data_IF_392391849123
#
_entry.id   IF_392391849123
#
_cell.length_a   1.000
_cell.length_b   1.000
_cell.length_c   1.000
_cell.angle_alpha   90.00
_cell.angle_beta   90.00
_cell.angle_gamma   90.00
#
_symmetry.space_group_name_H-M   'P 1'
#
loop_
_entity.id
_entity.type
_entity.pdbx_description
1 polymer ?
#
# COMPACT_ATOMS: atom_id res chain seq x y z
N UNK A 1 -2.28 4.27 0.61
CA UNK A 1 -1.91 5.76 0.72
C UNK A 1 -1.27 6.01 1.96
N UNK A 2 -0.81 6.44 2.57
CA UNK A 2 0.38 6.50 3.76
C UNK A 2 0.53 8.01 3.99
N UNK A 3 0.50 8.50 4.93
CA UNK A 3 0.39 10.06 5.45
C UNK A 3 1.52 10.34 6.64
N UNK A 4 2.15 11.10 6.71
CA UNK A 4 3.14 11.49 7.73
C UNK A 4 2.64 13.23 8.25
N UNK A 5 2.51 13.23 9.20
CA UNK A 5 2.18 14.35 9.92
C UNK A 5 2.54 14.80 10.92
N UNK A 6 2.40 16.12 11.01
CA UNK A 6 3.84 16.93 11.91
C UNK A 6 2.60 16.94 13.62
N UNK A 7 3.39 17.30 14.87
CA UNK A 7 2.79 17.87 16.26
C UNK A 7 1.53 18.48 15.84
N UNK A 8 1.71 19.32 15.09
CA UNK A 8 0.49 20.61 14.80
C UNK A 8 -0.29 19.92 13.78
N UNK A 9 -0.70 19.03 13.18
CA UNK A 9 -1.48 17.79 12.02
C UNK A 9 -1.33 18.67 10.69
N UNK A 10 0.15 19.19 10.26
CA UNK A 10 0.28 19.50 9.04
C UNK A 10 0.76 18.29 8.21
N UNK A 11 -0.05 17.92 6.93
CA UNK A 11 1.24 17.36 6.23
C UNK A 11 2.63 17.51 5.62
N UNK A 12 3.54 16.38 6.28
CA UNK A 12 4.50 16.43 6.11
C UNK A 12 5.11 15.80 5.19
N UNK A 13 4.72 14.49 4.90
CA UNK A 13 5.25 13.04 3.39
C UNK A 13 3.66 12.42 3.00
N UNK A 14 3.47 12.18 1.77
CA UNK A 14 2.33 11.16 1.46
C UNK A 14 3.39 10.81 0.37
N UNK A 15 2.85 9.14 0.19
CA UNK A 15 3.55 7.95 -0.18
C UNK A 15 2.65 7.15 -0.85
N UNK A 16 2.24 6.29 -1.64
CA UNK A 16 1.71 4.75 -1.93
C UNK A 16 2.31 4.26 -2.57
N UNK A 17 2.73 2.88 -2.28
CA UNK A 17 3.20 1.32 -3.20
C UNK A 17 1.98 0.59 -3.70
N UNK A 18 2.33 -0.23 -4.43
CA UNK A 18 1.18 -0.72 -5.10
C UNK A 18 1.54 -2.38 -5.13
N UNK A 19 0.94 -3.42 -5.03
CA UNK A 19 1.23 -4.76 -5.11
C UNK A 19 0.41 -5.11 -5.45
N UNK A 20 1.32 -5.94 -6.77
CA UNK A 20 0.24 -7.00 -7.53
C UNK A 20 0.20 -8.40 -7.50
N UNK A 21 -0.45 -9.14 -7.70
CA UNK A 21 -1.29 -10.44 -7.48
C UNK A 21 -0.35 -11.34 -8.07
N UNK A 22 -1.10 -12.49 -8.00
CA UNK A 22 0.06 -13.76 -8.71
C UNK A 22 -1.28 -14.06 -9.41
N UNK A 23 -0.38 -14.30 -10.75
CA UNK A 23 -1.54 -15.09 -11.88
C UNK A 23 -1.64 -16.52 -11.93
N UNK A 24 -2.29 -17.06 -11.05
CA UNK A 24 -2.56 -18.52 -10.65
C UNK A 24 -3.68 -19.09 -11.83
N UNK A 25 -3.07 -20.22 -12.34
CA UNK A 25 -4.15 -20.75 -13.78
C UNK A 25 -4.31 -21.93 -13.14
N UNK A 26 -5.81 -22.50 -12.86
CA UNK A 26 -6.17 -24.00 -12.41
C UNK A 26 -6.18 -24.46 -13.61
N UNK A 27 -5.97 -26.15 -13.03
CA UNK A 27 -6.07 -27.50 -13.89
C UNK A 27 -7.70 -27.13 -15.11
N UNK A 28 -8.76 -26.82 -14.29
CA UNK A 28 -9.94 -26.20 -15.10
C UNK A 28 -9.91 -25.50 -16.21
N UNK A 29 -8.70 -24.92 -16.58
CA UNK A 29 -8.55 -23.51 -17.56
C UNK A 29 -8.88 -22.30 -16.74
N UNK A 30 -9.51 -21.99 -15.67
CA UNK A 30 -9.53 -20.97 -15.17
C UNK A 30 -8.57 -19.77 -15.25
N UNK A 31 -8.33 -18.54 -15.54
CA UNK A 31 -7.40 -17.71 -15.39
C UNK A 31 -8.08 -16.97 -14.19
N UNK A 32 -7.49 -16.31 -12.84
CA UNK A 32 -7.83 -15.68 -12.16
C UNK A 32 -6.55 -14.73 -11.92
N UNK A 33 -7.42 -13.17 -12.57
CA UNK A 33 -6.25 -12.26 -12.23
C UNK A 33 -6.51 -11.73 -10.41
N UNK A 34 -6.57 -11.95 -9.75
CA UNK A 34 -6.73 -11.78 -8.40
C UNK A 34 -5.40 -10.92 -7.59
N UNK A 35 -5.34 -9.40 -7.45
CA UNK A 35 -4.14 -9.06 -6.52
C UNK A 35 -3.61 -9.51 -5.39
N UNK A 36 -4.22 -10.31 -4.91
CA UNK A 36 -3.94 -11.01 -3.41
C UNK A 36 -4.96 -12.37 -3.43
N UNK A 37 -4.57 -13.53 -3.50
CA UNK A 37 -5.70 -14.51 -3.21
C UNK A 37 -6.21 -14.44 -1.39
N UNK A 38 -7.47 -14.72 -1.03
CA UNK A 38 -7.90 -14.46 0.06
C UNK A 38 -6.74 -15.19 1.20
N UNK A 39 -7.18 -14.61 2.17
CA UNK A 39 -5.86 -15.22 3.27
C UNK A 39 -4.92 -15.51 2.65
N UNK A 40 -4.35 -14.93 1.74
CA UNK A 40 -2.39 -14.22 1.53
C UNK A 40 -2.48 -13.23 2.06
N UNK A 41 -1.06 -13.05 2.28
CA UNK A 41 0.10 -12.19 2.73
C UNK A 41 0.95 -11.67 1.72
N UNK A 42 1.16 -10.67 1.78
CA UNK A 42 2.23 -9.82 0.65
C UNK A 42 3.33 -9.17 1.29
N UNK A 43 4.11 -8.63 1.35
CA UNK A 43 5.05 -7.44 1.87
C UNK A 43 5.67 -6.85 1.09
N UNK A 44 5.55 -5.34 1.44
CA UNK A 44 5.79 -4.35 0.81
C UNK A 44 6.42 -3.59 1.39
N UNK A 45 7.29 -2.54 1.11
CA UNK A 45 8.37 -1.44 1.70
C UNK A 45 8.15 -0.11 0.88
N UNK A 46 7.88 0.69 1.54
CA UNK A 46 7.48 1.85 1.65
C UNK A 46 8.60 3.04 2.46
N UNK A 47 9.17 3.64 1.53
CA UNK A 47 10.67 4.00 1.93
C UNK A 47 9.89 5.87 1.82
N UNK A 48 9.90 6.74 3.15
CA UNK A 48 9.56 8.22 2.82
C UNK A 48 10.57 8.69 3.33
N UNK A 49 11.69 9.64 2.49
CA UNK A 49 12.38 10.62 2.63
C UNK A 49 11.66 11.27 3.70
N UNK A 50 12.74 11.35 4.45
CA UNK A 50 12.90 12.86 5.61
C UNK A 50 13.27 13.98 5.42
N UNK A 51 13.82 15.15 5.31
CA UNK A 51 14.55 16.55 5.54
C UNK A 51 15.22 16.37 6.86
N UNK A 52 16.42 17.24 7.05
CA UNK A 52 16.65 17.78 8.18
C UNK A 52 16.08 18.61 9.25
N UNK A 53 15.01 18.62 10.36
CA UNK A 53 14.29 19.33 11.24
C UNK A 53 12.91 18.49 10.78
N UNK A 54 12.27 17.90 10.07
CA UNK A 54 11.06 17.37 9.93
C UNK A 54 10.81 16.93 11.43
N UNK A 55 9.67 17.21 12.18
CA UNK A 55 9.37 16.40 13.09
C UNK A 55 8.26 15.78 12.88
N UNK A 56 8.22 14.54 12.89
CA UNK A 56 7.38 13.28 12.83
C UNK A 56 5.90 13.30 14.20
N UNK A 57 4.97 13.18 14.16
CA UNK A 57 4.29 12.97 15.49
C UNK A 57 3.56 12.09 15.09
N UNK A 58 2.95 12.01 14.03
CA UNK A 58 2.04 10.57 13.76
C UNK A 58 2.20 9.78 12.26
N UNK A 59 1.38 9.05 12.05
CA UNK A 59 1.38 8.18 10.89
C UNK A 59 0.01 7.80 10.37
N UNK A 60 -0.65 7.46 9.34
CA UNK A 60 -2.11 7.14 8.72
C UNK A 60 -1.55 6.19 7.54
N UNK A 61 -2.80 5.11 7.46
CA UNK A 61 -2.35 4.51 6.25
C UNK A 61 -3.84 4.30 5.84
N UNK A 62 -3.94 4.33 4.60
CA UNK A 62 -5.53 3.55 3.75
C UNK A 62 -5.55 2.83 2.95
N UNK A 63 -5.69 1.96 2.77
CA UNK A 63 -5.64 0.82 2.26
C UNK A 63 -6.79 0.72 1.47
N UNK A 64 -6.41 0.32 0.38
CA UNK A 64 -7.87 0.81 -0.85
C UNK A 64 -7.68 -0.50 -1.56
N UNK A 65 -8.81 -0.72 -2.35
CA UNK A 65 -9.16 -2.31 -3.17
C UNK A 65 -9.65 -1.57 -4.67
N UNK A 66 -8.94 -1.89 -5.68
CA UNK A 66 -9.97 -1.21 -7.04
C UNK A 66 -9.88 -2.78 -7.78
N UNK A 67 -11.56 -3.49 -8.08
CA UNK A 67 -11.69 -4.24 -8.54
C UNK A 67 -11.96 -3.75 -10.67
N UNK A 68 -10.81 -4.24 -10.98
CA UNK A 68 -10.74 -4.10 -12.35
C UNK A 68 -11.91 -5.05 -12.89
N UNK A 69 -12.97 -4.22 -13.49
CA UNK A 69 -14.23 -5.21 -14.01
C UNK A 69 -14.34 -5.52 -15.65
#
# INVERSE_FOLDING_TARGET
IVNLWSPTTELIHQDSVFISGANQKYFSGIQSDTALEPGSTSKFRLVIPLSEGDEVSYRTYQIRWEAYK
#
